data_IF_783527565271
#
_entry.id   IF_783527565271
#
_cell.length_a   1.000
_cell.length_b   1.000
_cell.length_c   1.000
_cell.angle_alpha   90.00
_cell.angle_beta   90.00
_cell.angle_gamma   90.00
#
_symmetry.space_group_name_H-M   'P 1'
#
loop_
_entity.id
_entity.type
_entity.pdbx_description
1 polymer ?
#
# COMPACT_ATOMS: atom_id res chain seq x y z
N UNK A 1 10.76 19.77 -0.68
CA UNK A 1 10.27 19.02 -2.22
C UNK A 1 9.45 17.94 -0.96
N UNK A 2 7.97 18.08 -0.87
CA UNK A 2 7.23 17.09 -0.59
C UNK A 2 6.80 16.08 -1.35
N UNK A 3 6.79 14.36 -0.45
CA UNK A 3 6.83 12.96 -1.39
C UNK A 3 5.21 12.64 -0.60
N UNK A 4 4.30 12.77 -0.75
CA UNK A 4 3.45 11.57 -0.72
C UNK A 4 3.73 10.15 -0.75
N UNK A 5 3.40 9.44 0.25
CA UNK A 5 3.40 7.60 0.20
C UNK A 5 2.54 6.69 0.33
N UNK A 6 1.75 6.53 -0.60
CA UNK A 6 0.84 5.38 0.23
C UNK A 6 1.56 4.20 1.05
N UNK A 7 0.54 4.34 2.07
CA UNK A 7 1.30 3.62 3.02
C UNK A 7 -0.31 2.76 3.62
N UNK A 8 0.38 1.50 3.91
CA UNK A 8 -0.49 0.49 4.41
C UNK A 8 -0.16 -0.52 6.28
N UNK A 9 0.95 0.98 6.56
CA UNK A 9 0.95 0.36 8.04
C UNK A 9 2.30 -0.94 7.79
N UNK A 10 2.44 -1.41 6.65
CA UNK A 10 3.31 -2.84 6.36
C UNK A 10 4.97 -2.04 6.43
N UNK A 11 5.85 -2.74 6.71
CA UNK A 11 7.49 -3.12 6.35
C UNK A 11 7.88 -2.36 5.03
N UNK A 12 7.20 -2.57 3.50
CA UNK A 12 8.00 -2.09 2.66
C UNK A 12 7.28 -0.58 2.44
N UNK A 13 5.91 -0.12 2.40
CA UNK A 13 5.78 1.33 2.70
C UNK A 13 6.05 2.08 3.94
N UNK A 14 6.75 1.71 4.66
CA UNK A 14 7.24 2.38 6.08
C UNK A 14 9.15 2.64 5.72
N UNK A 15 9.47 1.22 4.80
CA UNK A 15 10.93 1.59 4.28
C UNK A 15 10.84 2.15 3.15
N UNK A 16 10.32 2.15 2.40
CA UNK A 16 10.31 3.43 1.07
C UNK A 16 10.25 4.57 1.73
N UNK A 17 9.31 5.03 2.77
CA UNK A 17 9.06 6.22 3.68
C UNK A 17 10.46 6.72 4.36
N UNK A 18 11.23 5.53 4.95
CA UNK A 18 12.49 6.20 5.73
C UNK A 18 13.83 6.00 4.85
N UNK A 19 13.61 5.73 3.56
CA UNK A 19 14.87 5.98 2.17
C UNK A 19 14.43 7.09 2.01
N UNK A 20 13.29 7.61 1.83
CA UNK A 20 12.96 9.15 0.76
C UNK A 20 12.93 9.91 1.99
N UNK A 21 13.50 9.68 3.53
CA UNK A 21 13.21 10.85 4.58
C UNK A 21 14.42 11.90 4.34
N UNK A 22 15.65 10.75 3.89
CA UNK A 22 16.75 11.80 4.35
C UNK A 22 17.19 12.95 2.82
N UNK A 23 15.75 13.10 2.27
CA UNK A 23 15.93 14.05 0.86
C UNK A 23 14.79 14.56 0.65
N UNK A 24 13.89 14.54 1.25
CA UNK A 24 12.32 15.00 1.38
C UNK A 24 11.42 15.18 2.25
N UNK A 25 10.32 15.94 2.38
CA UNK A 25 9.61 15.89 3.45
C UNK A 25 8.58 15.25 3.27
N UNK A 26 8.17 14.00 3.98
CA UNK A 26 7.82 12.67 3.97
C UNK A 26 6.41 13.07 4.55
N UNK A 27 4.82 12.85 3.74
CA UNK A 27 4.08 12.51 4.17
C UNK A 27 2.71 11.10 3.83
N UNK A 28 2.55 10.29 4.73
CA UNK A 28 1.96 8.83 5.07
C UNK A 28 0.69 9.10 4.33
N UNK A 29 0.48 8.34 3.41
CA UNK A 29 -1.23 8.35 3.18
C UNK A 29 -2.05 7.05 2.81
N UNK A 30 -2.72 6.94 3.78
CA UNK A 30 -3.46 5.69 3.39
C UNK A 30 -4.65 5.42 3.10
N UNK A 31 -5.02 4.96 1.70
CA UNK A 31 -6.21 5.04 1.06
C UNK A 31 -7.29 3.83 1.36
N UNK A 32 -8.16 4.29 1.85
CA UNK A 32 -9.28 3.68 2.43
C UNK A 32 -11.15 4.12 1.78
N UNK A 33 -12.17 2.82 1.96
CA UNK A 33 -13.45 3.02 1.36
C UNK A 33 -13.79 3.66 2.70
N UNK A 34 -13.44 3.82 4.50
CA UNK A 34 -13.77 3.64 5.81
C UNK A 34 -14.63 2.53 6.05
N UNK A 35 -14.46 1.40 5.24
CA UNK A 35 -15.28 0.48 5.35
C UNK A 35 -14.82 -0.24 7.20
N UNK A 36 -13.83 -0.51 7.21
CA UNK A 36 -13.14 -1.04 8.96
C UNK A 36 -12.71 0.23 9.33
N UNK A 37 -12.18 -0.35 10.40
CA UNK A 37 -11.28 0.98 11.38
C UNK A 37 -9.74 0.71 11.00
N UNK A 38 -9.32 1.88 10.65
CA UNK A 38 -7.97 2.37 10.33
C UNK A 38 -7.19 2.75 11.15
N UNK A 39 -6.16 2.22 12.17
CA UNK A 39 -4.80 3.11 12.57
C UNK A 39 -3.92 3.08 12.01
N UNK A 40 -3.96 3.18 10.96
CA UNK A 40 -2.43 3.42 10.20
C UNK A 40 -1.87 4.99 11.08
N UNK A 41 -2.53 6.20 11.08
CA UNK A 41 -1.79 6.80 12.12
C UNK A 41 -1.17 6.92 13.04
N UNK A 42 -1.48 5.48 14.13
CA UNK A 42 -0.84 5.04 15.14
C UNK A 42 0.94 4.60 14.78
N UNK A 43 0.74 4.17 13.39
CA UNK A 43 2.18 3.63 12.87
C UNK A 43 2.65 4.54 11.98
N UNK A 44 2.23 5.56 11.86
CA UNK A 44 2.74 6.73 11.55
C UNK A 44 3.44 7.34 12.35
N UNK A 45 2.47 7.91 13.48
CA UNK A 45 3.27 8.13 14.47
C UNK A 45 4.49 7.56 15.04
N UNK A 46 4.49 6.34 15.07
CA UNK A 46 5.71 5.37 15.56
C UNK A 46 6.86 5.80 14.40
N UNK A 47 6.67 5.92 13.58
CA UNK A 47 7.81 6.29 12.54
C UNK A 47 8.31 7.47 12.76
N UNK A 48 7.08 8.57 13.12
CA UNK A 48 7.73 9.95 12.92
C UNK A 48 7.50 10.91 11.84
N UNK A 49 6.24 10.48 11.09
CA UNK A 49 5.69 11.07 9.68
C UNK A 49 4.46 11.62 10.25
N UNK A 50 3.92 12.76 9.41
CA UNK A 50 2.93 12.85 9.65
C UNK A 50 2.26 12.09 8.77
N UNK A 51 0.49 11.94 8.66
CA UNK A 51 0.00 10.75 8.03
C UNK A 51 -1.10 11.56 7.90
N UNK A 52 -2.43 11.05 6.34
CA UNK A 52 -3.69 11.54 6.14
C UNK A 52 -4.05 10.49 5.52
N UNK A 53 -5.70 10.41 5.78
CA UNK A 53 -6.09 9.40 4.99
C UNK A 53 -7.00 10.02 3.81
N UNK A 54 -6.55 9.38 2.51
CA UNK A 54 -7.77 9.59 1.14
C UNK A 54 -8.85 8.38 1.50
N UNK A 55 -9.97 9.22 1.48
CA UNK A 55 -11.07 8.45 1.34
C UNK A 55 -11.04 7.85 -0.46
N UNK A 56 -11.87 7.02 -0.53
CA UNK A 56 -12.64 6.32 -1.73
C UNK A 56 -13.98 6.02 -1.81
N UNK A 57 -14.56 6.07 -2.63
CA UNK A 57 -16.11 6.05 -2.76
C UNK A 57 -16.30 4.09 -2.79
N UNK A 58 -17.37 4.29 -1.80
CA UNK A 58 -17.93 2.39 -1.50
C UNK A 58 -17.87 1.70 -2.69
N UNK A 59 -18.39 2.41 -3.72
CA UNK A 59 -19.05 1.81 -4.86
C UNK A 59 -18.05 1.62 -5.65
N UNK A 60 -16.71 2.04 -5.59
CA UNK A 60 -15.54 1.38 -6.03
C UNK A 60 -15.05 0.55 -5.50
N UNK A 61 -15.31 0.10 -4.22
CA UNK A 61 -14.68 -0.93 -3.15
C UNK A 61 -15.88 -2.56 -4.29
N UNK A 62 -17.54 -2.23 -4.04
CA UNK A 62 -17.88 -3.06 -4.85
C UNK A 62 -18.04 -3.45 -6.28
N UNK A 63 -18.05 -2.39 -7.09
CA UNK A 63 -17.46 -2.74 -8.09
C UNK A 63 -16.17 -3.38 -8.24
N UNK A 64 -14.84 -3.80 -7.63
CA UNK A 64 -13.58 -4.23 -7.65
C UNK A 64 -13.90 -5.58 -7.61
N UNK A 65 -14.91 -5.67 -6.11
CA UNK A 65 -14.89 -6.96 -5.77
C UNK A 65 -15.78 -7.53 -6.83
N UNK A 66 -16.59 -7.22 -7.00
CA UNK A 66 -17.51 -8.01 -8.80
C UNK A 66 -16.70 -8.41 -9.24
N UNK A 67 -15.58 -7.18 -10.17
CA UNK A 67 -14.36 -7.54 -11.14
C UNK A 67 -13.68 -9.14 -10.18
N UNK A 68 -13.26 -8.86 -9.44
CA UNK A 68 -12.70 -9.88 -8.33
C UNK A 68 -13.04 -11.35 -8.68
N UNK A 69 -14.65 -11.26 -8.49
CA UNK A 69 -15.21 -12.72 -8.41
C UNK A 69 -15.56 -13.45 -9.93
N UNK A 70 -15.49 -12.15 -10.65
CA UNK A 70 -16.08 -13.24 -12.26
C UNK A 70 -14.17 -13.29 -12.70
N UNK A 71 -13.26 -12.71 -12.11
CA UNK A 71 -11.30 -13.15 -12.72
C UNK A 71 -11.34 -14.22 -12.05
N UNK A 72 -12.23 -14.99 -10.73
CA UNK A 72 -11.44 -15.97 -9.79
C UNK A 72 -10.45 -15.75 -9.44
N UNK A 73 -9.92 -14.45 -9.16
CA UNK A 73 -8.47 -14.30 -8.86
C UNK A 73 -8.62 -12.21 -8.37
N UNK A 74 -7.66 -11.96 -7.26
CA UNK A 74 -7.80 -10.45 -7.02
C UNK A 74 -6.61 -9.48 -7.48
N UNK A 75 -5.93 -10.39 -8.60
CA UNK A 75 -4.59 -9.37 -8.68
C UNK A 75 -4.74 -8.29 -9.80
N UNK A 76 -5.66 -8.70 -10.81
CA UNK A 76 -6.56 -7.54 -11.78
C UNK A 76 -7.08 -6.05 -10.95
N UNK A 77 -8.33 -6.90 -9.85
CA UNK A 77 -8.90 -5.65 -8.96
C UNK A 77 -7.85 -5.10 -7.90
N UNK A 78 -6.80 -5.50 -7.74
CA UNK A 78 -5.89 -4.88 -6.56
C UNK A 78 -5.15 -3.74 -7.49
N UNK A 79 -4.42 -4.23 -8.59
CA UNK A 79 -4.06 -3.41 -9.75
C UNK A 79 -4.75 -1.72 -10.65
N UNK A 80 -5.82 -2.50 -10.41
CA UNK A 80 -6.82 -1.34 -10.87
C UNK A 80 -6.74 -0.57 -9.49
N UNK A 81 -7.37 -0.84 -8.62
CA UNK A 81 -7.17 -0.04 -6.88
C UNK A 81 -6.44 0.95 -6.95
N UNK A 82 -4.72 0.21 -6.77
CA UNK A 82 -3.81 0.35 -6.22
C UNK A 82 -3.88 2.02 -7.63
N UNK A 83 -3.74 1.15 -9.05
CA UNK A 83 -3.45 2.77 -10.06
C UNK A 83 -4.50 3.96 -9.20
N UNK A 84 -6.08 3.69 -9.17
CA UNK A 84 -7.19 4.71 -9.06
C UNK A 84 -5.76 5.47 -7.21
N UNK A 85 -5.94 4.49 -6.29
CA UNK A 85 -5.04 5.02 -5.11
C UNK A 85 -3.61 6.27 -5.63
N UNK A 86 -3.16 5.65 -6.76
CA UNK A 86 -2.18 6.57 -7.20
C UNK A 86 -2.76 8.19 -7.84
N UNK A 87 -3.47 7.87 -8.68
CA UNK A 87 -4.18 8.88 -9.31
C UNK A 87 -4.95 9.60 -7.98
N UNK A 88 -5.57 9.34 -6.98
CA UNK A 88 -6.16 9.97 -6.20
C UNK A 88 -4.31 10.92 -5.08
N UNK A 89 -3.79 10.26 -4.62
CA UNK A 89 -2.42 10.69 -4.29
C UNK A 89 -2.13 12.04 -4.99
N UNK A 90 -1.77 11.69 -6.61
CA UNK A 90 -1.09 12.42 -7.68
C UNK A 90 -2.32 13.96 -7.21
N UNK A 91 -3.30 14.04 -6.85
CA UNK A 91 -3.73 15.06 -6.75
C UNK A 91 -3.79 16.09 -5.37
N UNK A 92 -2.72 15.62 -5.11
CA UNK A 92 -2.67 15.89 -3.74
C UNK A 92 -0.93 16.40 -3.28
N UNK A 93 -0.38 15.97 -4.66
CA UNK A 93 1.37 15.75 -4.19
C UNK A 93 1.76 15.65 -5.73
N UNK A 94 3.01 16.59 -6.11
CA UNK A 94 3.54 16.54 -6.87
C UNK A 94 5.05 15.49 -7.23
N UNK A 95 5.39 14.59 -6.48
CA UNK A 95 5.78 12.94 -6.09
C UNK A 95 4.58 12.49 -5.19
N UNK A 96 4.87 11.20 -6.04
CA UNK A 96 3.84 10.34 -5.28
C UNK A 96 4.93 9.08 -4.97
N UNK A 97 4.70 8.27 -4.27
CA UNK A 97 5.89 7.27 -3.76
C UNK A 97 4.81 6.16 -3.12
N UNK A 98 5.80 4.81 -3.32
CA UNK A 98 4.87 3.61 -2.33
C UNK A 98 6.08 2.41 -2.45
N UNK A 99 5.55 1.57 -1.27
CA UNK A 99 6.47 0.22 -0.90
C UNK A 99 6.66 -0.70 -2.21
N UNK A 100 6.45 -0.68 -3.58
CA UNK A 100 6.67 -1.65 -4.39
C UNK A 100 7.91 -2.28 -4.72
N UNK A 101 7.85 -3.54 -4.77
CA UNK A 101 9.32 -4.65 -4.64
C UNK A 101 9.04 -5.27 -6.24
N UNK A 102 10.29 -5.12 -6.61
CA UNK A 102 10.42 -5.80 -7.91
C UNK A 102 9.75 -6.93 -7.84
N UNK A 103 9.79 -7.93 -6.67
CA UNK A 103 9.04 -9.00 -6.66
C UNK A 103 7.59 -9.28 -6.64
N UNK A 104 7.00 -7.92 -6.81
CA UNK A 104 5.73 -8.36 -6.30
C UNK A 104 5.00 -8.86 -7.16
N UNK A 105 3.88 -9.51 -7.21
CA UNK A 105 2.82 -9.83 -7.88
C UNK A 105 1.56 -8.87 -8.60
N UNK A 106 0.98 -8.25 -7.44
CA UNK A 106 0.14 -7.34 -7.17
C UNK A 106 0.26 -6.80 -5.81
N UNK A 107 0.52 -5.15 -5.84
CA UNK A 107 0.26 -4.11 -7.12
C UNK A 107 1.77 -4.28 -7.65
N UNK A 108 1.41 -3.95 -8.92
CA UNK A 108 2.62 -3.77 -10.00
C UNK A 108 2.27 -2.78 -11.10
N UNK A 109 2.75 -1.67 -10.92
CA UNK A 109 2.25 -1.13 -12.20
C UNK A 109 4.27 -1.14 -13.31
N UNK A 110 3.79 -1.63 -14.26
CA UNK A 110 4.85 -1.40 -15.24
C UNK A 110 5.28 -0.48 -16.03
N UNK A 111 6.41 -0.49 -16.68
CA UNK A 111 7.22 1.12 -17.02
C UNK A 111 6.10 2.02 -18.06
N UNK A 112 5.37 1.33 -18.95
CA UNK A 112 4.52 2.20 -19.68
C UNK A 112 3.04 2.72 -18.68
N UNK A 113 3.00 2.28 -17.83
CA UNK A 113 1.66 2.36 -16.80
C UNK A 113 1.84 3.25 -15.71
N UNK A 114 3.34 3.41 -14.96
CA UNK A 114 3.59 4.17 -14.95
C UNK A 114 4.31 5.60 -15.20
N UNK A 115 4.75 5.80 -16.60
CA UNK A 115 4.76 6.55 -17.11
C UNK A 115 3.60 7.78 -17.76
N UNK A 116 2.82 6.65 -18.29
CA UNK A 116 1.19 7.42 -18.72
C UNK A 116 1.00 7.67 -16.93
N UNK A 117 0.86 7.24 -16.02
CA UNK A 117 0.84 7.79 -14.95
C UNK A 117 1.42 9.59 -14.19
N UNK A 118 2.55 9.54 -14.66
CA UNK A 118 3.18 10.88 -14.35
C UNK A 118 2.44 11.90 -15.41
N UNK A 119 2.86 11.82 -17.16
CA UNK A 119 2.70 12.29 -17.98
C UNK A 119 0.79 13.04 -17.94
N UNK A 120 0.11 12.32 -17.21
CA UNK A 120 -1.23 12.60 -17.10
C UNK A 120 -1.67 13.29 -15.91
N UNK A 121 -0.80 12.91 -14.73
CA UNK A 121 -1.11 13.79 -13.38
C UNK A 121 -0.14 14.87 -13.11
N UNK A 122 0.72 14.71 -14.06
CA UNK A 122 2.25 15.94 -14.18
C UNK A 122 2.97 15.78 -12.41
N UNK A 123 3.64 14.79 -12.32
CA UNK A 123 3.71 14.62 -11.41
C UNK A 123 5.13 13.07 -11.44
N UNK A 124 5.73 13.43 -10.56
CA UNK A 124 6.95 11.87 -10.29
C UNK A 124 6.38 11.00 -9.71
N UNK A 125 6.95 9.71 -9.77
CA UNK A 125 6.06 8.38 -9.47
C UNK A 125 7.78 7.81 -8.93
N UNK A 126 7.72 7.82 -7.91
CA UNK A 126 8.65 7.23 -7.40
C UNK A 126 8.82 5.63 -6.44
N UNK A 127 9.40 4.68 -6.84
CA UNK A 127 9.06 3.37 -6.22
C UNK A 127 10.86 2.98 -6.17
N UNK A 128 10.68 3.64 -4.27
CA UNK A 128 12.50 3.57 -3.60
C UNK A 128 12.74 1.94 -3.60
N UNK A 129 11.91 0.92 -3.72
CA UNK A 129 12.18 -0.32 -3.09
C UNK A 129 12.57 -1.33 -4.69
N UNK A 130 12.03 -0.99 -6.10
CA UNK A 130 11.93 -1.49 -7.05
C UNK A 130 13.11 -2.21 -7.66
N UNK A 131 14.35 -1.55 -6.79
CA UNK A 131 16.13 -2.02 -7.51
C UNK A 131 16.69 -3.08 -6.54
N UNK A 132 15.98 -3.24 -5.35
CA UNK A 132 16.11 -4.05 -4.26
C UNK A 132 15.34 -5.81 -4.46
N UNK A 133 16.56 -6.61 -4.32
CA UNK A 133 15.58 -7.51 -3.69
C UNK A 133 14.74 -7.94 -2.41
N UNK A 134 14.15 -9.06 -2.06
CA UNK A 134 13.74 -9.62 -0.91
C UNK A 134 14.80 -9.40 0.24
N UNK A 135 15.68 -9.99 -0.04
CA UNK A 135 16.98 -10.09 1.13
C UNK A 135 17.59 -8.89 1.29
N UNK A 136 17.72 -8.16 0.80
CA UNK A 136 18.26 -6.55 1.05
C UNK A 136 17.02 -5.89 1.67
N UNK A 137 15.82 -6.14 1.14
CA UNK A 137 14.63 -5.26 1.89
C UNK A 137 14.51 -5.83 3.41
N UNK A 138 14.53 -7.55 3.62
CA UNK A 138 14.55 -7.81 4.75
C UNK A 138 15.58 -7.25 5.97
N UNK A 139 16.89 -7.39 5.24
CA UNK A 139 17.54 -6.74 6.04
C UNK A 139 17.20 -5.21 6.54
N UNK A 140 17.24 -4.14 5.40
CA UNK A 140 17.31 -2.94 5.42
C UNK A 140 15.60 -2.88 6.39
N UNK A 141 14.74 -3.82 6.52
CA UNK A 141 13.56 -3.88 6.98
C UNK A 141 13.98 -4.05 8.68
N UNK A 142 15.16 -4.82 8.93
CA UNK A 142 15.37 -5.83 10.15
C UNK A 142 16.28 -4.77 11.07
N UNK A 143 16.89 -3.71 10.29
CA UNK A 143 18.07 -2.74 10.55
C UNK A 143 16.60 -1.77 11.13
N UNK A 144 15.79 -1.24 10.49
CA UNK A 144 15.20 -0.09 10.31
C UNK A 144 14.06 -0.35 11.51
N UNK A 145 13.41 -1.50 11.34
CA UNK A 145 11.97 -1.26 12.29
C UNK A 145 11.70 -2.65 13.46
N UNK A 146 10.98 -2.14 14.15
CA UNK A 146 10.42 -3.64 14.47
C UNK A 146 8.81 -3.44 13.28
N UNK A 147 8.87 -5.32 13.39
CA UNK A 147 7.48 -5.86 12.39
C UNK A 147 7.04 -6.99 13.23
N UNK A 148 5.77 -6.79 13.19
CA UNK A 148 4.72 -8.12 13.64
C UNK A 148 4.15 -8.48 12.52
N UNK A 149 4.05 -9.99 12.11
CA UNK A 149 3.39 -10.16 11.21
C UNK A 149 2.06 -11.24 11.38
N UNK A 150 1.03 -11.43 10.70
CA UNK A 150 -0.24 -11.55 10.69
C UNK A 150 -0.99 -11.76 9.81
N UNK A 151 -2.25 -12.38 9.81
CA UNK A 151 -3.06 -12.05 8.50
C UNK A 151 -4.05 -11.20 8.68
N UNK A 152 -3.97 -10.43 7.77
CA UNK A 152 -5.02 -8.87 7.64
C UNK A 152 -5.27 -7.74 9.08
N UNK A 153 -3.46 -7.68 8.83
CA UNK A 153 -2.97 -6.84 9.74
C UNK A 153 -2.56 -5.64 9.28
N UNK A 154 -2.51 -5.23 8.01
CA UNK A 154 -1.92 -4.24 7.14
C UNK A 154 -3.73 -3.25 7.49
N UNK A 155 -2.95 -1.73 7.08
CA UNK A 155 -4.31 -0.96 6.85
C UNK A 155 -4.24 -0.99 5.61
N UNK A 156 -4.52 -1.34 4.56
CA UNK A 156 -4.44 -1.19 3.33
C UNK A 156 -5.90 -1.16 2.40
N UNK A 157 -6.24 -1.38 1.55
CA UNK A 157 -7.60 -1.45 0.79
C UNK A 157 -7.84 -3.00 0.64
N UNK A 158 -7.50 -3.97 0.98
CA UNK A 158 -7.24 -5.55 1.06
C UNK A 158 -7.50 -5.97 1.42
N UNK A 159 -7.86 -5.29 3.00
CA UNK A 159 -8.57 -5.67 4.00
C UNK A 159 -9.87 -5.37 4.05
N UNK A 160 -10.29 -4.43 3.44
CA UNK A 160 -11.48 -3.98 3.32
C UNK A 160 -12.14 -4.52 1.88
N UNK A 161 -11.51 -5.12 0.66
CA UNK A 161 -12.38 -5.58 -0.18
C UNK A 161 -12.41 -7.06 0.16
N UNK A 162 -11.90 -7.47 0.92
CA UNK A 162 -11.95 -9.18 1.59
C UNK A 162 -13.06 -8.73 2.62
N UNK A 163 -13.81 -7.64 3.64
CA UNK A 163 -14.66 -7.34 4.51
C UNK A 163 -16.18 -7.29 3.19
N UNK A 164 -15.62 -6.44 2.11
CA UNK A 164 -16.92 -5.96 1.26
C UNK A 164 -17.02 -7.96 0.72
N UNK A 165 -16.17 -8.37 -0.04
CA UNK A 165 -16.55 -9.72 -0.66
C UNK A 165 -17.15 -11.11 0.59
N UNK A 166 -17.06 -10.35 1.60
CA UNK A 166 -17.51 -11.69 2.97
C UNK A 166 -18.99 -11.51 3.26
N UNK A 167 -19.25 -9.73 3.34
CA UNK A 167 -20.71 -9.15 3.09
C UNK A 167 -21.52 -9.73 1.99
N UNK A 168 -20.93 -9.37 0.69
CA UNK A 168 -21.53 -9.73 -0.44
C UNK A 168 -21.96 -11.23 -1.03
N UNK A 169 -20.54 -12.07 -1.01
CA UNK A 169 -20.97 -13.46 -1.23
C UNK A 169 -20.13 -14.12 -0.60
N UNK A 170 -20.24 -14.13 0.30
CA UNK A 170 -19.61 -15.01 1.75
C UNK A 170 -18.08 -15.14 2.01
N UNK A 171 -18.04 -16.18 3.27
CA UNK A 171 -16.36 -16.46 3.02
C UNK A 171 -15.97 -17.37 2.29
N UNK A 172 -16.46 -18.16 1.83
CA UNK A 172 -16.10 -19.03 0.90
C UNK A 172 -15.69 -18.59 -0.14
N UNK A 173 -16.39 -17.23 -0.97
CA UNK A 173 -15.83 -16.27 -2.01
C UNK A 173 -14.62 -15.83 -1.97
N UNK A 174 -14.26 -15.09 -0.39
CA UNK A 174 -13.28 -14.87 -0.19
C UNK A 174 -12.06 -15.66 -0.19
N UNK A 175 -12.12 -16.98 0.46
CA UNK A 175 -11.32 -18.26 0.28
C UNK A 175 -11.02 -18.70 -0.80
N UNK A 176 -11.79 -18.61 -2.45
CA UNK A 176 -11.49 -18.93 -3.55
C UNK A 176 -11.03 -17.81 -4.18
N UNK A 177 -11.01 -16.31 -3.98
CA UNK A 177 -10.28 -15.65 -4.35
C UNK A 177 -9.07 -15.27 -4.25
N UNK A 178 -9.26 -14.90 -2.84
CA UNK A 178 -7.71 -14.63 -2.48
C UNK A 178 -6.68 -16.05 -1.77
N UNK A 179 -5.46 -15.57 -1.49
CA UNK A 179 -4.59 -16.47 -1.13
C UNK A 179 -4.85 -17.06 0.08
N UNK A 180 -5.21 -18.31 0.39
CA UNK A 180 -5.36 -18.83 2.02
C UNK A 180 -4.38 -18.21 2.90
N UNK A 181 -2.60 -18.28 2.31
CA UNK A 181 -1.97 -18.24 3.49
C UNK A 181 -0.94 -16.59 2.96
N UNK A 182 -1.75 -15.76 3.19
CA UNK A 182 -1.43 -14.11 2.69
C UNK A 182 -0.96 -13.75 4.14
N UNK A 183 0.44 -13.77 4.96
CA UNK A 183 0.73 -12.99 6.15
C UNK A 183 1.10 -11.97 5.36
N UNK A 184 0.76 -10.74 5.98
CA UNK A 184 0.73 -9.50 6.06
C UNK A 184 2.14 -9.13 7.09
N UNK A 185 2.53 -7.80 6.49
CA UNK A 185 3.12 -7.11 8.23
C UNK A 185 2.86 -5.78 8.13
N UNK A 186 3.48 -5.34 9.58
CA UNK A 186 2.98 -4.07 10.51
C UNK A 186 3.91 -3.57 11.38
N UNK A 187 4.26 -2.72 11.06
CA UNK A 187 5.22 -2.05 11.49
C UNK A 187 4.90 -1.69 12.95
N UNK A 188 5.41 -1.75 14.69
CA UNK A 188 5.07 -1.33 15.81
C UNK A 188 6.28 -0.96 16.24
N UNK A 189 6.74 -0.84 15.31
CA UNK A 189 8.85 0.46 16.10
C UNK A 189 9.29 0.71 15.05
N UNK A 190 10.33 2.13 15.47
CA UNK A 190 10.84 2.47 14.32
C UNK A 190 13.01 2.40 15.38
N UNK A 191 13.25 1.57 14.70
CA UNK A 191 14.80 1.59 15.25
C UNK A 191 16.01 2.50 15.21
N UNK A 192 16.29 3.01 16.56
CA UNK A 192 17.30 4.26 16.34
C UNK A 192 18.61 3.54 15.72
N UNK A 193 19.15 4.07 14.02
CA UNK A 193 20.42 3.41 13.34
C UNK A 193 21.10 4.55 14.04
N UNK A 194 22.17 4.00 14.82
CA UNK A 194 24.08 4.33 15.07
C UNK A 194 24.57 4.16 13.81
N UNK A 195 25.19 5.03 12.83
CA UNK A 195 26.33 5.02 12.08
C UNK A 195 27.01 5.42 13.13
#
# INVERSE_FOLDING_TARGET
MKVGILFSGGKDSALAAILLSPFAQIELATVSFGIVPNDAASVARVLGFPHVIIGLEAALATATVDAMIEDGYPNRGINHLHKTALERAAARYQIVADGTRRDDKAPLLNVREARSLEDRSAIDYVRPLLGYGRRAIDALADAHLEVAYGECISFDYEVELRRVMESSYGSEAVEAVFPQEHIQSRVTGRKSVVF
#
